data_IF_810957810718
#
_entry.id   IF_810957810718
#
_cell.length_a   1.000
_cell.length_b   1.000
_cell.length_c   1.000
_cell.angle_alpha   90.00
_cell.angle_beta   90.00
_cell.angle_gamma   90.00
#
_symmetry.space_group_name_H-M   'P 1'
#
loop_
_entity.id
_entity.type
_entity.pdbx_description
1 polymer ?
#
# COMPACT_ATOMS: atom_id res chain seq x y z
N UNK A 1 3.27 18.09 5.04
CA UNK A 1 3.86 17.59 3.68
C UNK A 1 2.70 16.28 3.92
N UNK A 2 1.75 15.99 3.39
CA UNK A 2 0.88 14.63 3.27
C UNK A 2 2.29 13.83 2.55
N UNK A 3 2.24 12.75 2.79
CA UNK A 3 3.02 11.81 2.16
C UNK A 3 1.89 11.25 1.45
N UNK A 4 2.33 10.68 -0.05
CA UNK A 4 1.62 10.05 -1.50
C UNK A 4 1.46 8.82 -0.52
N UNK A 5 0.37 8.56 0.24
CA UNK A 5 0.33 6.63 1.24
C UNK A 5 -0.07 5.95 0.11
N UNK A 6 0.29 5.56 -0.78
CA UNK A 6 -0.23 4.64 -1.65
C UNK A 6 0.29 3.08 -0.71
N UNK A 7 -0.35 2.33 0.31
CA UNK A 7 0.12 1.13 0.19
C UNK A 7 0.52 -0.21 -0.26
N UNK A 8 1.10 -0.06 -1.53
CA UNK A 8 1.59 -1.47 -2.20
C UNK A 8 2.58 -1.75 -2.36
N UNK A 9 3.39 -2.71 -2.58
CA UNK A 9 4.59 -2.94 -2.44
C UNK A 9 5.32 -3.88 -4.20
N UNK A 10 3.97 -4.25 -4.88
CA UNK A 10 4.75 -4.74 -5.87
C UNK A 10 3.53 -4.17 -7.28
N UNK A 11 4.13 -4.05 -8.53
CA UNK A 11 3.25 -3.51 -9.39
C UNK A 11 4.46 -2.34 -9.93
N UNK A 12 3.71 -1.34 -11.22
CA UNK A 12 4.27 -0.12 -11.64
C UNK A 12 4.30 1.24 -10.83
N UNK A 13 5.34 2.05 -11.01
CA UNK A 13 5.43 3.10 -10.15
C UNK A 13 4.56 4.16 -10.94
N UNK A 14 3.38 4.97 -9.66
CA UNK A 14 2.85 5.56 -10.55
C UNK A 14 2.95 7.20 -9.67
N UNK A 15 3.92 8.23 -10.76
CA UNK A 15 4.60 9.01 -10.28
C UNK A 15 5.75 9.39 -8.91
N UNK A 16 5.01 9.86 -7.82
CA UNK A 16 6.77 9.55 -7.07
C UNK A 16 5.82 8.64 -6.02
N UNK A 17 4.66 7.27 -6.28
CA UNK A 17 4.06 6.39 -5.60
C UNK A 17 5.17 5.31 -6.06
N UNK A 18 6.37 4.66 -5.84
CA UNK A 18 7.30 3.71 -6.05
C UNK A 18 6.98 2.51 -5.23
N UNK A 19 6.76 1.42 -5.98
CA UNK A 19 6.20 0.42 -4.98
C UNK A 19 7.51 -0.29 -4.38
N UNK A 20 7.36 -0.48 -3.08
CA UNK A 20 8.35 -1.59 -2.36
C UNK A 20 7.74 -1.97 -0.90
N UNK A 21 8.67 -2.96 -0.58
CA UNK A 21 8.23 -3.19 1.20
C UNK A 21 8.46 -2.44 2.31
N UNK A 22 9.50 -1.44 1.84
CA UNK A 22 10.26 -0.29 2.41
C UNK A 22 8.88 0.88 2.51
N UNK A 23 8.58 1.47 0.84
CA UNK A 23 7.77 1.97 0.67
C UNK A 23 6.44 1.74 1.60
N UNK A 24 5.78 0.58 1.22
CA UNK A 24 4.61 0.32 2.08
C UNK A 24 4.87 0.51 3.33
N UNK A 25 5.46 0.02 4.26
CA UNK A 25 5.99 0.10 5.62
C UNK A 25 5.45 1.82 6.03
N UNK A 26 6.89 2.59 5.65
CA UNK A 26 6.66 3.85 5.50
C UNK A 26 5.10 4.84 5.64
N UNK A 27 4.57 4.45 4.44
CA UNK A 27 2.85 4.80 3.95
C UNK A 27 2.09 4.01 5.45
N UNK A 28 1.91 3.48 5.49
CA UNK A 28 1.72 2.66 6.81
C UNK A 28 1.78 3.18 7.77
N UNK A 29 3.21 3.48 8.48
CA UNK A 29 3.77 3.98 10.07
C UNK A 29 3.34 5.71 9.67
N UNK A 30 3.06 6.43 8.23
CA UNK A 30 2.03 7.57 8.54
C UNK A 30 0.81 7.14 8.67
N UNK A 31 -0.14 6.61 8.06
CA UNK A 31 -1.17 6.74 8.37
C UNK A 31 -1.24 6.38 9.64
N UNK A 32 -0.94 5.70 10.48
CA UNK A 32 -1.49 5.14 11.74
C UNK A 32 -1.09 6.36 12.48
N UNK A 33 0.28 7.04 12.15
CA UNK A 33 0.74 8.19 13.01
C UNK A 33 -0.37 9.31 12.84
N UNK A 34 -0.76 9.71 11.93
CA UNK A 34 -1.59 10.64 11.14
C UNK A 34 -3.16 10.41 11.78
N UNK A 35 -3.37 9.51 11.41
CA UNK A 35 -4.76 8.65 11.76
C UNK A 35 -5.10 7.85 13.16
N UNK A 36 -4.34 7.12 13.44
CA UNK A 36 -4.46 6.79 14.50
C UNK A 36 -5.66 5.95 14.52
N UNK A 37 -6.85 5.42 15.46
CA UNK A 37 -7.74 4.43 15.96
C UNK A 37 -9.05 4.95 14.70
N UNK A 38 -8.97 5.89 14.19
CA UNK A 38 -9.74 6.59 13.12
C UNK A 38 -9.19 5.39 11.56
N UNK A 39 -8.64 5.05 11.17
CA UNK A 39 -8.20 4.50 10.53
C UNK A 39 -8.15 2.88 10.67
N UNK A 40 -8.64 1.99 9.31
CA UNK A 40 -8.73 0.29 9.20
C UNK A 40 -8.16 0.80 7.88
N UNK A 41 -7.02 -0.31 8.11
CA UNK A 41 -6.16 -0.68 7.05
C UNK A 41 -6.82 -2.16 6.46
N UNK A 42 -6.52 -2.17 4.96
CA UNK A 42 -6.84 -3.27 4.20
C UNK A 42 -6.15 -3.26 3.18
N UNK A 43 -6.06 -4.82 3.07
CA UNK A 43 -6.05 -5.93 3.76
C UNK A 43 -5.12 -6.78 4.53
N UNK A 44 -4.77 -7.96 5.19
CA UNK A 44 -4.40 -8.86 5.99
C UNK A 44 -3.36 -9.14 4.94
N UNK A 45 -3.53 -9.83 3.55
CA UNK A 45 -3.49 -10.27 2.86
C UNK A 45 -3.36 -10.10 1.17
N UNK A 46 -2.26 -10.34 0.21
CA UNK A 46 -2.39 -10.40 -0.85
C UNK A 46 -3.71 -11.28 -1.70
N UNK A 47 -4.06 -10.00 -2.53
CA UNK A 47 -5.67 -11.08 -3.36
C UNK A 47 -4.91 -10.92 -4.67
N UNK A 48 -4.03 -12.27 -4.64
CA UNK A 48 -3.69 -12.96 -5.78
C UNK A 48 -4.71 -12.96 -6.93
N UNK A 49 -5.89 -13.94 -6.31
CA UNK A 49 -7.11 -13.79 -7.52
C UNK A 49 -7.58 -12.80 -8.22
N UNK A 50 -7.26 -11.15 -7.96
CA UNK A 50 -8.01 -10.38 -8.65
C UNK A 50 -7.11 -10.15 -9.78
N UNK A 51 -8.07 -9.63 -10.87
CA UNK A 51 -7.89 -9.09 -12.30
C UNK A 51 -6.71 -7.91 -12.17
N UNK A 52 -5.66 -8.24 -13.11
CA UNK A 52 -4.75 -6.83 -13.46
C UNK A 52 -5.54 -5.60 -13.21
N UNK A 53 -5.24 -4.08 -12.46
CA UNK A 53 -5.90 -2.96 -12.52
C UNK A 53 -4.74 -1.82 -12.89
N UNK A 54 -5.26 -0.64 -12.82
CA UNK A 54 -3.81 0.56 -13.04
C UNK A 54 -2.90 0.12 -12.40
N UNK A 55 -1.80 0.31 -13.13
CA UNK A 55 -0.09 -0.47 -12.29
C UNK A 55 0.02 -1.59 -12.01
N UNK A 56 -1.20 -2.60 -12.45
CA UNK A 56 -0.69 -3.66 -11.61
C UNK A 56 -1.18 -3.96 -9.87
N UNK A 57 -1.31 -3.25 -9.32
CA UNK A 57 -0.79 -3.21 -7.77
C UNK A 57 -1.90 -3.65 -7.30
N UNK A 58 -3.52 -4.14 -7.76
CA UNK A 58 -4.37 -4.82 -7.33
C UNK A 58 -4.17 -6.05 -6.51
N UNK A 59 -3.29 -6.82 -6.69
CA UNK A 59 -2.80 -7.84 -6.05
C UNK A 59 -1.50 -7.79 -4.60
N UNK A 60 -0.99 -6.55 -4.40
CA UNK A 60 0.07 -6.58 -3.66
C UNK A 60 -0.40 -5.64 -2.83
N UNK A 61 -1.65 -5.35 -2.37
CA UNK A 61 -2.01 -4.32 -1.38
C UNK A 61 -2.03 -5.09 0.43
N UNK A 62 -1.74 -6.43 0.60
CA UNK A 62 -1.31 -7.30 1.84
C UNK A 62 -0.81 -6.62 2.78
N UNK A 63 -1.12 -5.96 4.05
CA UNK A 63 -0.11 -5.45 5.16
C UNK A 63 0.86 -7.07 5.78
N UNK A 64 0.59 -8.06 5.35
CA UNK A 64 1.38 -9.31 5.96
C UNK A 64 1.91 -10.20 5.12
N UNK A 65 1.90 -9.38 4.25
CA UNK A 65 2.27 -9.92 2.86
C UNK A 65 3.95 -9.38 1.97
N UNK A 66 4.33 -8.59 3.00
CA UNK A 66 5.15 -7.82 2.71
C UNK A 66 7.00 -8.04 2.81
#
# INVERSE_FOLDING_TARGET
MAVNAHAFFDGDSNGVAVPSKSNQQAAISSIKSSCGASAILFTAFNDLWKADGPYNAEKYWGIYSN
#
